data_IF_827100678232
#
_entry.id   IF_827100678232
#
_cell.length_a   1.000
_cell.length_b   1.000
_cell.length_c   1.000
_cell.angle_alpha   90.00
_cell.angle_beta   90.00
_cell.angle_gamma   90.00
#
_symmetry.space_group_name_H-M   'P 1'
#
loop_
_entity.id
_entity.type
_entity.pdbx_description
1 polymer ?
#
# COMPACT_ATOMS: atom_id res chain seq x y z
N UNK A 1 -25.56 -1.53 -6.36
CA UNK A 1 -25.09 -0.82 -4.74
C UNK A 1 -24.21 0.63 -5.73
N UNK A 2 -24.20 1.67 -5.24
CA UNK A 2 -23.36 2.99 -5.71
C UNK A 2 -22.10 2.79 -4.85
N UNK A 3 -21.21 3.27 -5.57
CA UNK A 3 -20.03 3.43 -5.22
C UNK A 3 -20.00 4.42 -4.10
N UNK A 4 -19.44 4.23 -3.00
CA UNK A 4 -19.09 5.06 -1.70
C UNK A 4 -18.20 6.56 -1.52
N UNK A 5 -17.81 7.26 -1.45
CA UNK A 5 -16.94 8.19 -1.28
C UNK A 5 -16.21 7.69 0.03
N UNK A 6 -14.46 7.56 -0.30
CA UNK A 6 -13.83 6.96 0.99
C UNK A 6 -13.95 8.40 1.82
N UNK A 7 -14.37 8.42 3.39
CA UNK A 7 -14.89 9.11 4.23
C UNK A 7 -13.13 10.36 4.09
N UNK A 8 -13.08 11.50 4.87
CA UNK A 8 -12.40 12.33 5.05
C UNK A 8 -11.72 12.11 6.46
N UNK A 9 -12.55 11.09 7.09
CA UNK A 9 -11.78 10.21 8.22
C UNK A 9 -10.60 9.91 7.89
N UNK A 10 -11.12 8.64 6.81
CA UNK A 10 -10.19 7.60 6.24
C UNK A 10 -9.18 7.66 5.29
N UNK A 11 -8.98 9.25 4.62
CA UNK A 11 -8.13 9.42 3.78
C UNK A 11 -7.14 10.18 5.02
N UNK A 12 -7.77 10.54 6.13
CA UNK A 12 -6.63 11.19 7.28
C UNK A 12 -5.65 10.14 7.49
N UNK A 13 -6.68 9.19 8.04
CA UNK A 13 -6.25 7.84 8.13
C UNK A 13 -4.75 7.35 7.69
N UNK A 14 -5.53 6.98 6.16
CA UNK A 14 -4.23 6.74 5.51
C UNK A 14 -3.07 7.89 5.46
N UNK A 15 -2.87 9.17 5.59
CA UNK A 15 -2.63 9.69 5.44
C UNK A 15 -1.14 10.06 6.71
N UNK A 16 -2.02 9.69 7.72
CA UNK A 16 -1.28 9.50 8.91
C UNK A 16 -0.13 8.72 8.90
N UNK A 17 -0.81 7.00 8.37
CA UNK A 17 -0.28 5.99 7.92
C UNK A 17 0.87 5.80 6.97
N UNK A 18 0.57 7.00 6.13
CA UNK A 18 1.95 7.10 5.13
C UNK A 18 3.14 7.94 5.48
N UNK A 19 2.64 8.70 6.73
CA UNK A 19 3.48 9.70 7.41
C UNK A 19 4.35 9.40 8.24
N UNK A 20 4.02 8.07 9.06
CA UNK A 20 5.20 7.10 9.41
C UNK A 20 5.67 6.46 8.18
N UNK A 21 5.51 5.46 7.36
CA UNK A 21 6.14 5.20 6.91
C UNK A 21 7.64 5.69 6.27
N UNK A 22 6.68 6.90 5.96
CA UNK A 22 7.87 8.34 5.25
C UNK A 22 8.71 8.49 6.45
N UNK A 23 8.65 8.77 7.59
CA UNK A 23 9.37 9.06 8.95
C UNK A 23 10.41 7.58 8.72
N UNK A 24 9.60 6.54 8.89
CA UNK A 24 10.70 5.36 8.57
C UNK A 24 11.95 5.42 7.08
N UNK A 25 11.57 6.09 6.34
CA UNK A 25 12.31 5.81 5.05
C UNK A 25 13.34 7.24 5.21
N UNK A 26 13.32 8.22 5.71
CA UNK A 26 13.77 9.49 6.12
C UNK A 26 14.59 9.30 7.00
N UNK A 27 14.68 7.89 8.23
CA UNK A 27 15.30 7.82 9.57
C UNK A 27 16.64 6.82 8.80
N UNK A 28 15.95 5.68 7.87
CA UNK A 28 17.22 5.03 6.85
C UNK A 28 18.01 6.00 6.02
N UNK A 29 17.68 6.90 4.90
CA UNK A 29 18.20 7.76 4.71
C UNK A 29 19.34 8.92 5.36
N UNK A 30 18.76 8.85 6.56
CA UNK A 30 19.55 9.61 8.05
C UNK A 30 20.76 8.74 8.15
N UNK A 31 20.80 7.42 7.84
CA UNK A 31 21.40 6.72 8.27
C UNK A 31 21.41 5.31 9.56
N UNK A 32 20.16 5.30 9.75
CA UNK A 32 19.89 4.47 10.65
C UNK A 32 19.54 3.47 10.04
N UNK A 33 20.57 2.29 9.63
CA UNK A 33 20.12 1.14 8.62
C UNK A 33 20.51 0.13 9.14
N UNK A 34 19.86 -0.48 10.51
CA UNK A 34 19.62 -1.56 11.64
C UNK A 34 18.78 -2.14 10.72
N UNK A 35 18.68 -3.25 11.53
CA UNK A 35 17.75 -4.60 11.25
C UNK A 35 16.46 -4.19 11.94
N UNK A 36 16.54 -3.55 13.26
CA UNK A 36 15.20 -3.60 13.82
C UNK A 36 14.55 -1.95 13.53
N UNK A 37 15.42 -1.18 12.86
CA UNK A 37 14.77 -0.07 11.71
C UNK A 37 14.13 -0.45 10.26
N UNK A 38 14.77 -1.28 10.28
CA UNK A 38 14.36 -2.38 8.46
C UNK A 38 12.99 -2.92 8.53
N UNK A 39 12.95 -3.41 9.86
CA UNK A 39 12.24 -4.15 10.42
C UNK A 39 10.56 -3.32 10.64
N UNK A 40 10.75 -2.14 11.35
CA UNK A 40 9.77 -0.99 11.71
C UNK A 40 9.32 -1.06 10.25
N UNK A 41 10.30 -0.56 9.45
CA UNK A 41 9.66 0.31 8.54
C UNK A 41 9.15 -0.08 7.53
N UNK A 42 9.53 -1.97 7.42
CA UNK A 42 8.98 -2.86 6.76
C UNK A 42 7.38 -3.09 7.50
N UNK A 43 7.68 -3.33 8.44
CA UNK A 43 5.91 -3.22 9.28
C UNK A 43 5.21 -1.94 9.13
N UNK A 44 5.46 -0.90 8.65
CA UNK A 44 4.76 0.16 8.83
C UNK A 44 4.62 -0.02 7.45
N UNK A 45 5.13 0.01 6.14
CA UNK A 45 4.95 -0.39 5.05
C UNK A 45 3.80 -0.94 4.69
N UNK A 46 3.82 -2.13 5.16
CA UNK A 46 2.61 -3.58 4.77
C UNK A 46 1.56 -2.94 5.46
N UNK A 47 1.45 -2.19 6.76
CA UNK A 47 0.04 -2.02 7.04
C UNK A 47 -0.42 -0.66 6.86
N UNK A 48 0.56 0.30 6.24
CA UNK A 48 -0.27 0.84 5.10
C UNK A 48 -0.61 0.43 3.75
N UNK A 49 0.16 -0.33 2.98
CA UNK A 49 -0.23 -0.97 1.70
C UNK A 49 -1.62 -1.59 1.80
N UNK A 50 -1.52 -2.72 3.40
CA UNK A 50 -2.62 -3.08 3.53
C UNK A 50 -4.04 -2.54 3.34
N UNK A 51 -4.06 -1.17 4.36
CA UNK A 51 -4.88 -0.30 4.39
C UNK A 51 -5.38 0.38 3.22
N UNK A 52 -4.40 0.82 2.78
CA UNK A 52 -5.13 1.38 1.75
C UNK A 52 -6.03 0.49 0.53
N UNK A 53 -5.44 -0.68 0.20
CA UNK A 53 -6.08 -1.22 -0.84
C UNK A 53 -7.22 -2.00 0.39
N UNK A 54 -7.84 -2.26 0.91
CA UNK A 54 -8.98 -2.65 1.57
C UNK A 54 -10.23 -1.12 2.28
N UNK A 55 -9.47 0.00 2.11
CA UNK A 55 -10.60 0.79 2.33
C UNK A 55 -10.96 1.28 0.67
N UNK A 56 -9.95 0.96 -0.21
CA UNK A 56 -10.28 1.24 -1.64
C UNK A 56 -11.62 0.23 -1.95
N UNK A 57 -11.34 -1.02 -1.69
CA UNK A 57 -11.93 -2.21 -1.89
C UNK A 57 -13.23 -2.32 -1.25
N UNK A 58 -13.67 -1.46 0.23
CA UNK A 58 -14.58 -1.29 0.81
C UNK A 58 -15.68 -0.20 0.06
N UNK A 59 -14.97 0.93 -0.16
CA UNK A 59 -15.89 2.06 -0.94
C UNK A 59 -16.27 1.95 -2.61
N UNK A 60 -15.72 0.60 -3.11
CA UNK A 60 -15.39 0.48 -4.59
C UNK A 60 -17.09 0.20 -5.04
N UNK A 61 -18.03 -0.03 -3.98
CA UNK A 61 -19.82 -0.29 -4.79
C UNK A 61 -20.26 -1.55 -4.89
N UNK A 62 -18.38 -2.24 -5.27
CA UNK A 62 -19.23 -3.50 -5.99
C UNK A 62 -18.69 -4.73 -5.14
N UNK A 63 -20.14 -4.89 -4.13
CA UNK A 63 -19.79 -5.86 -3.23
C UNK A 63 -18.49 -7.41 -3.93
N UNK A 64 -19.16 -7.89 -4.91
CA UNK A 64 -17.79 -8.66 -5.56
C UNK A 64 -16.99 -8.72 -5.94
N UNK A 65 -16.68 -7.58 -6.32
CA UNK A 65 -15.37 -7.21 -6.06
C UNK A 65 -15.08 -7.09 -4.69
N UNK A 66 -15.55 -6.44 -3.85
CA UNK A 66 -14.60 -5.72 -2.58
C UNK A 66 -14.57 -7.65 -1.88
N UNK A 67 -15.27 -8.74 -1.62
CA UNK A 67 -14.91 -9.67 -1.31
C UNK A 67 -13.67 -10.51 -1.64
N UNK A 68 -13.95 -10.24 -3.51
CA UNK A 68 -12.41 -10.94 -4.18
C UNK A 68 -11.20 -10.05 -3.83
N UNK A 69 -11.17 -9.05 -3.47
CA UNK A 69 -9.96 -8.44 -3.31
C UNK A 69 -9.63 -8.68 -1.74
N UNK A 70 -10.47 -8.37 -0.32
CA UNK A 70 -10.04 -9.13 0.91
C UNK A 70 -9.91 -10.61 0.91
N UNK A 71 -10.22 -11.27 0.17
CA UNK A 71 -10.05 -12.63 -0.16
C UNK A 71 -8.50 -12.33 -0.72
N UNK A 72 -8.32 -11.91 -1.63
CA UNK A 72 -6.53 -12.01 -2.25
C UNK A 72 -5.49 -11.61 -1.12
N UNK A 73 -5.74 -10.19 -0.70
CA UNK A 73 -5.20 -9.65 0.54
C UNK A 73 -5.34 -10.57 1.84
N UNK A 74 -5.88 -11.64 2.07
CA UNK A 74 -5.83 -12.41 3.11
C UNK A 74 -4.99 -13.10 2.63
N UNK A 75 -4.27 -13.91 1.37
CA UNK A 75 -3.47 -14.65 0.98
C UNK A 75 -2.10 -13.59 1.23
N UNK A 76 -2.26 -12.19 0.18
CA UNK A 76 -1.01 -11.26 0.17
C UNK A 76 -0.29 -11.20 1.36
N UNK A 77 -1.38 -11.19 2.44
CA UNK A 77 -0.47 -10.43 4.18
C UNK A 77 0.19 -11.98 4.55
N UNK A 78 -0.11 -13.67 3.84
CA UNK A 78 0.81 -14.64 4.33
C UNK A 78 2.19 -14.26 3.62
N UNK A 79 2.06 -13.85 2.35
CA UNK A 79 3.50 -13.48 1.43
C UNK A 79 4.16 -12.66 2.17
N UNK A 80 3.79 -11.45 2.84
CA UNK A 80 4.56 -10.54 3.82
C UNK A 80 5.56 -11.13 4.49
N UNK A 81 5.22 -12.62 5.33
CA UNK A 81 5.62 -12.98 6.79
C UNK A 81 7.12 -13.95 5.29
N UNK A 82 7.20 -14.10 4.11
CA UNK A 82 7.45 -15.24 3.39
C UNK A 82 8.34 -14.61 2.80
N UNK A 83 8.38 -13.11 2.22
CA UNK A 83 9.50 -11.99 1.25
C UNK A 83 10.06 -11.38 2.33
N UNK A 84 11.01 -11.06 2.11
CA UNK A 84 11.71 -10.05 2.58
C UNK A 84 11.62 -8.79 2.02
N UNK A 85 11.26 -7.73 2.70
CA UNK A 85 10.73 -6.50 1.90
C UNK A 85 12.36 -5.82 1.79
N UNK A 86 12.83 -4.75 0.78
CA UNK A 86 13.94 -4.43 0.49
C UNK A 86 13.81 -2.65 0.49
N UNK A 87 14.60 -2.04 1.15
CA UNK A 87 14.59 -0.85 1.20
C UNK A 87 13.79 0.15 -0.43
N UNK A 88 14.37 -0.36 -1.55
CA UNK A 88 14.00 -0.09 -2.89
C UNK A 88 12.57 -0.56 -2.98
N UNK A 89 12.47 -1.70 -2.60
CA UNK A 89 10.73 -1.75 -3.32
C UNK A 89 9.83 -1.13 -2.18
N UNK A 90 10.12 -0.57 -0.64
CA UNK A 90 9.50 -0.27 0.17
C UNK A 90 9.49 1.62 -0.05
N UNK A 91 10.57 2.10 -0.35
CA UNK A 91 10.50 3.43 -1.41
C UNK A 91 9.68 3.34 -2.49
N UNK A 92 9.73 2.43 -3.46
CA UNK A 92 8.74 2.58 -4.49
C UNK A 92 7.64 2.52 -4.03
N UNK A 93 7.22 1.47 -3.44
CA UNK A 93 6.01 1.40 -3.08
C UNK A 93 5.04 2.72 -2.76
N UNK A 94 5.99 3.41 -1.50
CA UNK A 94 4.92 4.76 -0.95
C UNK A 94 5.28 5.67 -2.02
N UNK A 95 6.42 5.81 -2.97
CA UNK A 95 6.14 6.73 -4.14
C UNK A 95 4.67 6.32 -4.84
N UNK A 96 4.14 4.92 -5.72
CA UNK A 96 3.47 4.75 -6.08
C UNK A 96 1.24 5.12 -5.19
N UNK A 97 1.91 4.65 -4.17
CA UNK A 97 0.93 4.88 -2.81
C UNK A 97 0.64 6.38 -2.70
N UNK A 98 1.51 7.20 -2.31
CA UNK A 98 1.28 8.39 -2.57
C UNK A 98 0.55 9.26 -3.70
N UNK A 99 0.72 8.72 -4.56
CA UNK A 99 0.38 9.63 -5.77
C UNK A 99 -1.30 8.85 -5.87
N UNK A 100 -1.59 7.81 -5.84
CA UNK A 100 -2.84 6.83 -5.98
C UNK A 100 -3.16 7.61 -4.15
N UNK A 101 -3.24 8.33 -3.00
CA UNK A 101 -3.70 8.87 -2.26
C UNK A 101 -4.37 9.93 -2.10
N UNK A 102 -3.29 10.91 -2.82
CA UNK A 102 -3.48 12.35 -3.61
C UNK A 102 -4.45 12.49 -4.54
N UNK A 103 -4.81 11.24 -5.39
CA UNK A 103 -5.36 11.18 -6.64
C UNK A 103 -7.15 10.93 -5.66
N UNK A 104 -7.37 10.11 -4.96
CA UNK A 104 -8.10 9.62 -4.26
C UNK A 104 -8.81 10.94 -3.54
N UNK A 105 -7.88 11.44 -2.21
CA UNK A 105 -8.26 12.80 -1.84
C UNK A 105 -9.03 14.19 -2.33
N UNK A 106 -8.06 13.83 -4.11
CA UNK A 106 -9.01 15.12 -4.92
C UNK A 106 -10.25 14.61 -5.63
N UNK A 107 -10.78 13.21 -5.46
CA UNK A 107 -11.65 13.07 -6.16
C UNK A 107 -11.32 12.49 -7.88
N UNK A 108 -10.34 12.67 -7.80
CA UNK A 108 -9.21 12.43 -9.38
C UNK A 108 -9.81 10.54 -9.87
N UNK A 109 -11.25 10.00 -10.13
CA UNK A 109 -10.92 8.39 -10.42
C UNK A 109 -10.05 8.13 -11.37
N UNK A 110 -9.92 8.98 -12.74
CA UNK A 110 -8.55 8.67 -13.30
C UNK A 110 -7.34 8.60 -13.67
N UNK A 111 -7.06 9.22 -12.37
CA UNK A 111 -5.91 9.29 -11.95
C UNK A 111 -5.66 7.96 -10.71
N UNK A 112 -6.30 8.04 -10.45
CA UNK A 112 -6.47 7.20 -8.87
C UNK A 112 -6.38 5.51 -9.84
N UNK A 113 -6.78 5.53 -11.16
CA UNK A 113 -7.07 4.44 -11.55
C UNK A 113 -5.67 3.75 -12.58
N UNK A 114 -5.07 4.64 -12.76
CA UNK A 114 -3.51 4.96 -13.57
C UNK A 114 -2.66 4.59 -12.72
N UNK A 115 -3.04 5.50 -11.67
CA UNK A 115 -1.94 5.12 -10.50
C UNK A 115 -1.87 3.77 -9.69
N UNK A 116 -3.44 2.81 -9.72
CA UNK A 116 -3.21 1.72 -9.29
C UNK A 116 -2.80 0.52 -9.83
N UNK A 117 -3.02 1.10 -11.52
CA UNK A 117 -2.78 0.14 -12.50
C UNK A 117 -0.86 0.14 -12.75
N UNK A 118 -0.29 1.49 -12.48
CA UNK A 118 1.02 1.72 -12.23
C UNK A 118 1.41 0.69 -11.41
N UNK A 119 1.21 0.81 -10.11
CA UNK A 119 1.25 0.19 -8.66
C UNK A 119 1.66 -0.80 -8.61
N UNK A 120 0.59 -1.84 -9.39
CA UNK A 120 0.40 -3.16 -9.45
C UNK A 120 0.93 -3.99 -10.35
N UNK A 121 1.31 -3.18 -11.71
CA UNK A 121 2.67 -3.73 -12.78
C UNK A 121 4.04 -3.39 -11.92
N UNK A 122 4.48 -2.18 -11.51
CA UNK A 122 5.22 -2.47 -10.81
C UNK A 122 5.84 -3.52 -9.62
N UNK A 123 4.57 -3.69 -8.92
CA UNK A 123 5.29 -5.13 -7.80
C UNK A 123 5.27 -6.25 -8.45
N UNK A 124 4.35 -6.32 -9.61
CA UNK A 124 4.42 -7.77 -10.77
C UNK A 124 5.99 -7.90 -10.50
N UNK A 125 6.80 -6.78 -11.35
CA UNK A 125 7.82 -6.95 -11.97
C UNK A 125 9.08 -7.10 -10.75
N UNK A 126 8.80 -6.63 -9.67
CA UNK A 126 9.73 -6.30 -8.35
C UNK A 126 9.76 -7.80 -7.98
N UNK A 127 9.14 -8.40 -8.25
CA UNK A 127 8.83 -9.72 -7.52
C UNK A 127 10.08 -10.44 -7.01
N UNK A 128 10.72 -10.99 -5.88
CA UNK A 128 11.64 -11.63 -5.43
C UNK A 128 11.64 -12.86 -6.05
N UNK A 129 13.10 -13.54 -6.35
CA UNK A 129 12.82 -15.19 -7.14
C UNK A 129 12.24 -16.12 -6.32
N UNK A 130 12.16 -16.16 -5.41
CA UNK A 130 11.33 -17.11 -4.47
C UNK A 130 9.86 -17.07 -3.90
N UNK A 131 8.89 -17.41 -5.29
CA UNK A 131 7.53 -17.71 -4.81
C UNK A 131 7.36 -18.71 -3.77
N UNK A 132 6.52 -18.71 -2.67
CA UNK A 132 5.50 -19.25 -2.18
C UNK A 132 4.33 -19.67 -3.27
N UNK A 133 4.12 -20.76 -4.02
CA UNK A 133 2.77 -20.80 -4.94
C UNK A 133 2.05 -22.08 -4.19
#
# INVERSE_FOLDING_TARGET
MAAQQISEAEITRLQEMAAEVKACQQQYEDGDQSAEHLQKWGAASRSFDYALHLTIADHCGNLPISEAIHKCWSYKRVSYSAAGETPEIMTRGLYDHLVLLDALKQHDAETAAAAMTMHLRNASRMRPDRLIV
#
